data_IF_085477979667
#
_entry.id   IF_085477979667
#
_cell.length_a   1.000
_cell.length_b   1.000
_cell.length_c   1.000
_cell.angle_alpha   90.00
_cell.angle_beta   90.00
_cell.angle_gamma   90.00
#
_symmetry.space_group_name_H-M   'P 1'
#
loop_
_entity.id
_entity.type
_entity.pdbx_description
1 polymer ?
#
# COMPACT_ATOMS: atom_id res chain seq x y z
N UNK A 1 3.60 -22.00 31.60
CA UNK A 1 2.89 -21.05 31.51
C UNK A 1 1.80 -21.46 31.36
N UNK A 2 1.06 -20.82 31.72
CA UNK A 2 -0.29 -21.67 31.73
C UNK A 2 -1.23 -20.90 30.24
N UNK A 3 -2.04 -21.41 29.78
CA UNK A 3 -3.06 -21.29 28.64
C UNK A 3 -3.53 -19.98 29.40
N UNK A 4 -4.29 -19.59 30.26
CA UNK A 4 -4.98 -18.44 30.55
C UNK A 4 -4.00 -17.64 30.60
N UNK A 5 -2.92 -17.28 30.82
CA UNK A 5 -1.94 -16.21 30.94
C UNK A 5 -1.23 -15.91 29.58
N UNK A 6 -1.93 -17.03 28.64
CA UNK A 6 -1.33 -16.82 27.23
C UNK A 6 -2.44 -16.24 26.58
N UNK A 7 -4.00 -16.49 27.04
CA UNK A 7 -5.11 -15.99 26.23
C UNK A 7 -4.97 -14.33 26.72
N UNK A 8 -4.85 -13.85 27.93
CA UNK A 8 -4.63 -13.20 28.52
C UNK A 8 -3.82 -12.02 27.95
N UNK A 9 -2.58 -12.76 27.47
CA UNK A 9 -1.46 -11.43 26.67
C UNK A 9 -1.95 -11.91 24.99
N UNK A 10 -2.57 -12.39 24.44
CA UNK A 10 -3.35 -12.37 23.56
C UNK A 10 -4.31 -11.17 23.59
N UNK A 11 -4.99 -11.33 24.37
CA UNK A 11 -6.00 -9.95 24.08
C UNK A 11 -5.75 -8.69 24.47
N UNK A 12 -4.80 -8.79 25.43
CA UNK A 12 -4.54 -7.13 25.81
C UNK A 12 -3.68 -7.16 24.54
N UNK A 13 -2.82 -7.30 23.48
CA UNK A 13 -2.08 -7.16 22.43
C UNK A 13 -2.82 -6.74 20.90
N UNK A 14 -4.32 -7.37 21.02
CA UNK A 14 -5.19 -7.28 20.01
C UNK A 14 -6.25 -6.12 20.68
N UNK A 15 -6.20 -6.06 21.87
CA UNK A 15 -6.77 -4.59 22.07
C UNK A 15 -6.17 -3.17 21.78
N UNK A 16 -4.28 -3.10 22.24
CA UNK A 16 -3.63 -2.36 21.72
C UNK A 16 -3.00 -2.12 20.37
N UNK A 17 -3.45 -3.17 19.30
CA UNK A 17 -3.65 -3.48 17.96
C UNK A 17 -4.68 -2.29 17.41
N UNK A 18 -6.29 -2.59 17.93
CA UNK A 18 -7.68 -2.55 17.97
C UNK A 18 -7.65 -0.58 18.26
N UNK A 19 -7.22 -0.59 19.58
CA UNK A 19 -6.68 0.75 19.37
C UNK A 19 -5.88 1.67 18.77
N UNK A 20 -4.88 1.39 18.42
CA UNK A 20 -3.87 1.88 17.37
C UNK A 20 -4.51 2.33 16.09
N UNK A 21 -5.37 1.32 15.81
CA UNK A 21 -5.93 1.35 14.17
C UNK A 21 -7.30 2.31 14.86
N UNK A 22 -8.02 2.53 15.21
CA UNK A 22 -8.78 3.04 15.92
C UNK A 22 -8.37 4.89 15.74
N UNK A 23 -7.26 4.76 15.96
CA UNK A 23 -6.25 6.29 15.78
C UNK A 23 -6.43 6.84 14.37
N UNK A 24 -6.15 5.95 13.83
CA UNK A 24 -5.82 6.16 12.11
C UNK A 24 -7.65 5.67 11.11
N UNK A 25 -8.28 6.49 10.92
CA UNK A 25 -9.15 6.22 10.10
C UNK A 25 -9.09 6.42 8.72
N UNK A 26 -9.08 5.64 8.11
CA UNK A 26 -8.99 5.95 6.22
C UNK A 26 -9.50 7.22 6.03
N UNK A 27 -10.91 7.82 6.94
CA UNK A 27 -11.52 8.91 6.61
C UNK A 27 -10.45 10.42 6.81
N UNK A 28 -9.38 10.40 7.64
CA UNK A 28 -8.86 11.25 8.09
C UNK A 28 -7.66 11.18 7.25
N UNK A 29 -7.20 9.61 6.15
CA UNK A 29 -6.25 10.06 5.88
C UNK A 29 -6.40 10.79 4.14
N UNK A 30 -5.35 12.01 3.72
CA UNK A 30 -5.24 12.05 2.31
C UNK A 30 -5.16 10.97 1.59
N UNK A 31 -5.98 11.42 -0.16
CA UNK A 31 -6.01 10.91 -1.05
C UNK A 31 -4.35 10.09 -1.72
N UNK A 32 -3.33 11.03 -1.31
CA UNK A 32 -1.81 10.89 -1.41
C UNK A 32 -1.63 9.52 -0.62
N UNK A 33 -1.70 9.41 0.89
CA UNK A 33 -1.80 8.46 1.82
C UNK A 33 -2.41 7.38 1.78
N UNK A 34 -3.87 7.27 1.29
CA UNK A 34 -4.28 6.30 0.75
C UNK A 34 -3.92 5.82 -0.31
N UNK A 35 -2.95 6.16 -1.77
CA UNK A 35 -2.82 5.81 -2.49
C UNK A 35 -1.00 4.77 -2.22
N UNK A 36 -0.09 5.66 -1.27
CA UNK A 36 0.17 4.79 -0.47
C UNK A 36 0.51 3.68 0.19
N UNK A 37 -0.53 3.64 1.02
CA UNK A 37 -0.97 2.23 1.67
C UNK A 37 -1.07 1.25 0.62
N UNK A 38 -2.05 1.91 -0.79
CA UNK A 38 -2.16 0.68 -1.26
C UNK A 38 -0.75 0.33 -2.57
N UNK A 39 -0.21 0.87 -2.59
CA UNK A 39 1.51 0.24 -2.79
C UNK A 39 2.12 -0.30 -2.20
N UNK A 40 2.14 0.26 -0.77
CA UNK A 40 2.93 -0.34 0.20
C UNK A 40 2.06 -2.13 0.20
N UNK A 41 0.92 -1.88 0.45
CA UNK A 41 0.14 -3.45 0.55
C UNK A 41 0.71 -4.36 -0.75
N UNK A 42 1.00 -3.65 -1.80
CA UNK A 42 1.22 -4.72 -3.30
C UNK A 42 2.62 -4.54 -3.02
N UNK A 43 3.60 -3.84 -2.54
CA UNK A 43 4.57 -3.97 -2.50
C UNK A 43 5.10 -5.02 -1.37
N UNK A 44 4.46 -4.98 -0.15
CA UNK A 44 4.37 -5.86 1.10
C UNK A 44 4.66 -7.33 0.92
N UNK A 45 3.51 -8.14 0.00
CA UNK A 45 3.67 -9.26 -0.45
C UNK A 45 5.01 -9.74 -0.56
N UNK A 46 5.16 -10.72 -0.12
CA UNK A 46 6.82 -11.72 -0.08
C UNK A 46 7.63 -10.81 0.38
N UNK A 47 8.12 -9.65 0.69
CA UNK A 47 9.22 -9.30 0.94
C UNK A 47 8.90 -8.30 2.29
N UNK A 48 10.14 -8.11 3.23
CA UNK A 48 10.19 -7.40 4.50
C UNK A 48 9.74 -6.50 4.30
N UNK A 49 8.75 -5.91 5.10
CA UNK A 49 8.09 -4.85 5.52
C UNK A 49 9.41 -3.32 4.99
N UNK A 50 10.39 -3.33 5.90
CA UNK A 50 11.30 -2.46 5.74
C UNK A 50 11.39 -1.88 4.43
N UNK A 51 11.76 -3.05 3.15
CA UNK A 51 12.31 -2.97 2.08
C UNK A 51 10.89 -2.17 1.22
N UNK A 52 9.84 -2.51 1.97
CA UNK A 52 8.45 -2.73 0.90
C UNK A 52 8.15 -0.87 1.19
N UNK A 53 8.07 -0.47 2.18
CA UNK A 53 7.76 0.72 3.03
C UNK A 53 8.62 1.85 2.50
N UNK A 54 10.39 1.63 2.28
CA UNK A 54 11.40 2.49 1.72
C UNK A 54 11.09 2.47 0.40
N UNK A 55 10.88 1.26 -0.83
CA UNK A 55 10.47 1.49 -2.05
C UNK A 55 8.78 2.19 -2.38
N UNK A 56 8.17 2.04 -1.33
CA UNK A 56 6.95 2.81 -1.30
C UNK A 56 6.85 4.36 -1.11
N UNK A 57 7.52 4.72 0.00
CA UNK A 57 8.05 6.09 0.11
C UNK A 57 8.83 6.42 -1.00
N UNK A 58 9.75 6.12 -1.97
CA UNK A 58 10.33 6.62 -2.97
C UNK A 58 9.45 6.71 -3.73
N UNK A 59 8.78 5.65 -4.31
CA UNK A 59 7.52 5.72 -5.62
C UNK A 59 6.46 6.69 -5.07
N UNK A 60 5.92 7.01 -3.85
CA UNK A 60 5.30 8.49 -3.32
C UNK A 60 6.08 9.90 -3.82
N UNK A 61 7.18 10.29 -3.32
CA UNK A 61 7.78 10.91 -3.66
C UNK A 61 8.21 11.24 -5.17
N UNK A 62 8.25 10.59 -5.97
CA UNK A 62 8.07 10.03 -7.15
C UNK A 62 6.79 10.96 -8.01
N UNK A 63 6.01 11.17 -7.26
CA UNK A 63 4.75 11.59 -7.85
C UNK A 63 3.56 10.90 -9.70
N UNK A 64 4.04 10.19 -9.36
CA UNK A 64 3.97 9.38 -11.07
C UNK A 64 2.20 8.77 -10.77
N UNK A 65 1.91 8.67 -9.83
CA UNK A 65 0.61 7.99 -9.14
C UNK A 65 -0.29 9.27 -9.31
N UNK A 66 -0.96 10.22 -10.48
CA UNK A 66 -1.81 11.01 -10.42
C UNK A 66 -2.35 10.73 -11.20
N UNK A 67 -3.53 11.25 -11.40
CA UNK A 67 -5.05 11.17 -12.19
C UNK A 67 -4.63 11.50 -13.34
N UNK A 68 -3.63 12.08 -13.46
CA UNK A 68 -3.26 12.95 -15.22
C UNK A 68 -2.96 11.69 -16.02
N UNK A 69 -2.14 11.21 -15.12
CA UNK A 69 -1.09 9.56 -16.28
C UNK A 69 -2.00 8.72 -16.36
N UNK A 70 -3.36 8.36 -15.19
CA UNK A 70 -4.28 7.24 -16.42
C UNK A 70 -4.29 6.74 -17.39
N UNK A 71 -4.26 7.78 -17.93
CA UNK A 71 -4.21 8.02 -19.96
C UNK A 71 -2.70 7.20 -20.20
N UNK A 72 -1.90 7.24 -19.50
CA UNK A 72 -0.75 6.64 -19.77
C UNK A 72 -0.04 5.72 -19.25
N UNK A 73 -0.74 4.64 -19.22
CA UNK A 73 0.00 3.33 -17.84
C UNK A 73 1.28 2.94 -18.32
N UNK A 74 1.33 2.91 -19.33
CA UNK A 74 2.90 2.51 -19.43
C UNK A 74 4.04 3.86 -19.01
N UNK A 75 3.68 5.01 -19.03
CA UNK A 75 4.42 5.66 -18.07
C UNK A 75 4.59 5.68 -17.04
N UNK A 76 3.69 5.32 -16.14
CA UNK A 76 3.55 4.65 -14.91
C UNK A 76 3.91 3.69 -14.86
N UNK A 77 4.14 2.94 -15.39
CA UNK A 77 4.92 1.17 -15.36
C UNK A 77 6.40 1.61 -15.27
N UNK A 78 6.40 2.25 -16.62
CA UNK A 78 8.33 2.95 -16.76
C UNK A 78 8.68 3.56 -15.25
N UNK A 79 7.96 4.80 -15.02
CA UNK A 79 8.45 5.29 -13.69
C UNK A 79 8.81 3.97 -12.58
N UNK A 80 7.51 3.87 -12.48
CA UNK A 80 7.94 2.68 -11.30
C UNK A 80 9.13 2.22 -11.16
N UNK A 81 9.28 1.25 -12.51
CA UNK A 81 10.24 0.59 -12.92
C UNK A 81 11.91 1.33 -12.58
N UNK A 82 11.69 2.06 -13.18
CA UNK A 82 12.99 2.86 -12.84
C UNK A 82 13.48 2.82 -11.59
N UNK A 83 12.29 3.00 -10.37
CA UNK A 83 12.51 3.28 -9.17
C UNK A 83 12.62 1.72 -8.22
N UNK A 84 12.27 0.50 -8.91
CA UNK A 84 12.18 -0.58 -8.13
C UNK A 84 13.21 -1.28 -8.65
N UNK A 85 13.94 -0.88 -10.12
CA UNK A 85 15.38 -1.56 -10.39
C UNK A 85 16.31 -0.46 -9.86
N UNK A 86 16.46 0.49 -8.87
CA UNK A 86 17.69 1.52 -8.64
C UNK A 86 17.46 1.42 -6.84
N UNK A 87 19.00 2.02 -6.88
CA UNK A 87 19.19 1.85 -5.02
C UNK A 87 18.21 2.50 -4.22
N UNK A 88 17.08 2.33 -3.01
CA UNK A 88 16.46 3.30 -2.37
C UNK A 88 16.92 2.90 -0.73
N UNK A 89 17.42 4.16 -0.19
CA UNK A 89 17.74 4.01 0.92
C UNK A 89 16.80 3.85 2.14
N UNK A 90 17.17 2.63 3.05
CA UNK A 90 16.18 2.69 3.70
C UNK A 90 15.34 3.59 4.96
N UNK A 91 14.32 3.78 5.39
CA UNK A 91 13.66 5.04 6.14
C UNK A 91 14.14 4.50 7.80
N UNK A 92 14.78 4.04 8.19
CA UNK A 92 15.49 3.42 9.73
C UNK A 92 16.52 3.57 9.87
N UNK A 93 17.76 3.22 9.11
CA UNK A 93 18.97 3.31 9.03
C UNK A 93 19.75 3.68 7.64
N UNK A 94 20.98 3.65 8.16
CA UNK A 94 22.20 3.59 6.98
C UNK A 94 22.02 2.81 5.78
N UNK A 95 21.30 1.65 5.59
CA UNK A 95 21.82 1.01 4.73
C UNK A 95 20.44 1.21 3.79
N UNK A 96 21.01 0.75 2.30
CA UNK A 96 20.37 1.17 1.14
C UNK A 96 20.16 -0.56 0.50
N UNK A 97 19.49 -0.60 -0.10
CA UNK A 97 18.80 -1.73 -1.03
C UNK A 97 19.07 -1.57 -2.45
N UNK A 98 19.52 -2.30 -2.97
CA UNK A 98 19.91 -2.16 -4.30
C UNK A 98 18.90 -2.62 -5.45
N UNK A 99 17.71 -3.35 -5.64
CA UNK A 99 16.81 -3.49 -6.29
C UNK A 99 15.97 -4.36 -5.31
N UNK A 100 14.51 -3.71 -5.81
CA UNK A 100 13.35 -4.50 -5.39
C UNK A 100 13.03 -6.05 -6.28
N UNK A 101 12.84 -7.10 -5.25
CA UNK A 101 12.41 -8.12 -6.00
C UNK A 101 11.26 -8.27 -6.90
N UNK A 102 11.25 -8.58 -8.25
CA UNK A 102 9.81 -8.90 -8.84
C UNK A 102 9.28 -7.70 -9.39
N UNK A 103 10.90 -6.77 -9.88
CA UNK A 103 10.19 -5.06 -9.93
C UNK A 103 8.59 -5.27 -11.38
N UNK A 104 9.14 -5.98 -12.25
CA UNK A 104 8.16 -6.30 -13.31
C UNK A 104 6.95 -6.37 -13.05
N UNK A 105 6.14 -7.42 -12.50
CA UNK A 105 5.58 -7.42 -11.68
C UNK A 105 4.36 -6.93 -10.81
N UNK A 106 5.24 -6.19 -9.94
CA UNK A 106 4.76 -5.37 -9.35
C UNK A 106 4.85 -4.20 -10.10
N UNK A 107 5.76 -3.18 -11.13
CA UNK A 107 5.21 -1.75 -11.31
C UNK A 107 3.54 -2.03 -12.23
N UNK A 108 3.51 -3.55 -12.92
CA UNK A 108 2.40 -3.92 -13.63
C UNK A 108 0.99 -3.59 -12.70
N UNK A 109 1.40 -4.24 -11.61
CA UNK A 109 0.26 -4.35 -10.39
C UNK A 109 -0.45 -3.44 -10.12
N UNK A 110 1.06 -2.10 -9.71
CA UNK A 110 0.56 -1.03 -9.22
C UNK A 110 -0.19 -0.27 -9.86
N UNK A 111 0.39 -0.19 -11.29
CA UNK A 111 -0.35 0.95 -12.47
C UNK A 111 -2.00 -0.02 -12.95
N UNK A 112 -1.97 -1.30 -13.01
CA UNK A 112 -3.08 -1.75 -13.25
C UNK A 112 -4.21 -1.13 -11.97
N UNK A 113 -3.91 -1.37 -10.80
CA UNK A 113 -4.78 -1.41 -9.26
C UNK A 113 -5.40 0.49 -9.10
N UNK A 114 -4.08 1.00 -9.68
CA UNK A 114 -4.31 2.51 -9.37
C UNK A 114 -5.34 3.08 -10.92
N UNK A 115 -4.90 2.62 -11.68
CA UNK A 115 -5.95 3.18 -13.64
C UNK A 115 -7.07 2.48 -13.27
N UNK A 116 -7.70 0.88 -12.89
CA UNK A 116 -8.64 0.55 -12.71
C UNK A 116 -9.32 1.34 -11.84
N UNK A 117 -8.43 1.35 -10.56
CA UNK A 117 -9.35 1.97 -8.97
C UNK A 117 -10.03 4.26 -9.60
N UNK A 118 -8.92 4.70 -10.38
CA UNK A 118 -9.09 5.91 -10.73
C UNK A 118 -10.25 5.88 -11.78
N UNK A 119 -10.37 4.86 -12.93
CA UNK A 119 -11.25 5.06 -14.32
C UNK A 119 -12.50 4.30 -13.07
N UNK A 120 -12.66 3.40 -12.55
CA UNK A 120 -14.15 3.23 -11.76
C UNK A 120 -14.80 3.74 -10.85
N UNK A 121 -13.91 4.50 -9.89
CA UNK A 121 -14.15 5.12 -8.57
C UNK A 121 -13.87 6.65 -8.49
N UNK A 122 -13.10 7.16 -9.70
CA UNK A 122 -12.38 8.59 -9.62
C UNK A 122 -11.36 8.70 -8.44
N UNK A 123 -11.56 8.23 -7.50
CA UNK A 123 -10.41 8.29 -6.61
C UNK A 123 -10.37 7.02 -5.32
N UNK A 124 -9.43 7.12 -4.54
CA UNK A 124 -8.98 6.15 -3.24
C UNK A 124 -10.85 6.33 -2.43
N UNK A 125 -10.75 7.55 -2.09
CA UNK A 125 -12.02 8.32 -1.19
C UNK A 125 -13.08 7.67 -1.74
N UNK A 126 -13.63 7.71 -2.72
CA UNK A 126 -14.78 7.77 -3.84
C UNK A 126 -15.04 5.86 -3.71
N UNK A 127 -13.64 4.98 -3.71
CA UNK A 127 -13.77 3.93 -3.39
C UNK A 127 -14.33 3.26 -2.42
N UNK A 128 -13.63 3.84 -1.47
CA UNK A 128 -14.08 3.59 0.26
C UNK A 128 -15.52 3.67 0.33
N UNK A 129 -15.68 5.57 0.15
CA UNK A 129 -17.51 5.35 0.71
C UNK A 129 -18.85 4.68 -0.16
N UNK A 130 -17.70 4.35 -1.69
CA UNK A 130 -19.03 3.49 -2.50
C UNK A 130 -18.73 1.91 -1.85
N UNK A 131 -17.99 1.77 -1.43
CA UNK A 131 -17.87 0.23 -0.83
C UNK A 131 -18.78 -0.06 0.31
N UNK A 132 -19.24 0.91 1.10
CA UNK A 132 -19.62 0.71 2.10
C UNK A 132 -19.06 -0.35 3.41
N UNK A 133 -19.58 -1.40 3.93
CA UNK A 133 -19.07 -2.03 5.03
C UNK A 133 -17.97 -2.68 4.40
N UNK A 134 -17.01 -3.80 4.94
CA UNK A 134 -15.89 -4.35 4.65
C UNK A 134 -15.99 -5.53 4.17
N UNK A 135 -17.68 -6.12 4.42
CA UNK A 135 -17.89 -7.34 3.48
C UNK A 135 -18.62 -6.55 1.97
N UNK A 136 -19.00 -5.64 1.90
CA UNK A 136 -18.73 -5.53 0.26
C UNK A 136 -17.74 -4.87 -0.40
N UNK A 137 -16.90 -4.78 0.84
CA UNK A 137 -15.30 -4.15 -0.28
C UNK A 137 -14.60 -5.82 -0.64
N UNK A 138 -14.60 -6.42 0.15
CA UNK A 138 -14.06 -8.38 0.12
C UNK A 138 -14.49 -8.66 -1.42
N UNK A 139 -16.03 -8.15 -1.80
CA UNK A 139 -16.87 -8.99 -2.50
C UNK A 139 -16.41 -8.55 -3.90
N UNK A 140 -16.03 -7.51 -3.93
CA UNK A 140 -15.35 -6.11 -5.19
C UNK A 140 -14.23 -6.47 -5.66
N UNK A 141 -13.11 -6.82 -4.93
CA UNK A 141 -11.68 -7.52 -4.15
C UNK A 141 -11.69 -8.89 -5.09
N UNK A 142 -12.40 -9.67 -4.70
CA UNK A 142 -12.18 -10.85 -5.22
C UNK A 142 -12.89 -11.05 -6.70
N UNK A 143 -13.66 -10.27 -7.17
CA UNK A 143 -13.93 -10.35 -8.96
C UNK A 143 -12.61 -9.75 -9.59
#
# INVERSE_FOLDING_TARGET
>A
MELSQINSAIVGLCQDVEDSIKSRMWSDMSEKELIHELVLCILGSGVRYEIAASYSNAISKNGCLIKKNVKEPDHIIKSILSILNNQVDSLWNDKCYKRYRYPNIRATYISESYCNLVNEFGSMKSFFNKSGHAINLRSKLVQ
#
